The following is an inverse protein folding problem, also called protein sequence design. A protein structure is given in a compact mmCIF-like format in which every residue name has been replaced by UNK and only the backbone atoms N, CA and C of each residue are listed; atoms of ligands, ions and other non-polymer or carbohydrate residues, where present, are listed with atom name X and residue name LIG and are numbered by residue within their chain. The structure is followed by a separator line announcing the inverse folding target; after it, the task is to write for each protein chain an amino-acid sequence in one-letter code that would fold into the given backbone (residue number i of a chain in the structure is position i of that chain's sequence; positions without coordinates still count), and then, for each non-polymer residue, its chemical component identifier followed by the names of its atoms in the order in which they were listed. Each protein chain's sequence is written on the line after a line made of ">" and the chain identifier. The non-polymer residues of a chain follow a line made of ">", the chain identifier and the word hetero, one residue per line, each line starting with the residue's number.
data_IF_816094798064
#
_entry.id   IF_816094798064
#
_cell.length_a   1.000
_cell.length_b   1.000
_cell.length_c   1.000
_cell.angle_alpha   90.00
_cell.angle_beta   90.00
_cell.angle_gamma   90.00
#
_symmetry.space_group_name_H-M   'P 1'
#
loop_
_entity.id
_entity.type
_entity.pdbx_description
1 polymer ?
#
# COMPACT_ATOMS: atom_id res chain seq x y z
N UNK A 1 -6.58 53.64 30.66
CA UNK A 1 -5.59 52.77 29.73
C UNK A 1 -5.56 51.57 30.28
N UNK A 2 -5.08 51.35 31.81
CA UNK A 2 -4.80 50.16 32.45
C UNK A 2 -5.98 49.25 32.20
N UNK A 3 -7.23 48.99 32.02
CA UNK A 3 -7.74 47.77 32.23
C UNK A 3 -8.49 47.81 30.47
N UNK A 4 -8.21 48.65 29.66
CA UNK A 4 -7.60 47.88 28.14
C UNK A 4 -6.69 47.09 28.06
N UNK A 5 -5.47 47.53 28.55
CA UNK A 5 -4.54 46.98 28.25
C UNK A 5 -4.31 45.46 28.84
N UNK A 6 -5.08 45.19 30.02
CA UNK A 6 -5.63 43.88 30.63
C UNK A 6 -6.40 43.20 30.22
N UNK A 7 -7.62 43.38 29.08
CA UNK A 7 -8.31 42.72 28.97
C UNK A 7 -7.49 42.52 27.48
N UNK A 8 -6.38 42.90 26.70
CA UNK A 8 -5.80 42.61 25.44
C UNK A 8 -4.85 41.56 26.26
N UNK A 9 -4.56 41.63 26.83
CA UNK A 9 -3.36 40.84 27.71
C UNK A 9 -3.95 39.02 27.61
N UNK A 10 -5.63 39.51 28.76
CA UNK A 10 -6.24 37.97 28.86
C UNK A 10 -6.61 37.47 27.26
N UNK A 11 -7.37 38.61 26.65
CA UNK A 11 -7.63 37.38 25.48
C UNK A 11 -6.91 37.21 24.77
N UNK A 12 -5.32 37.63 24.37
CA UNK A 12 -4.56 37.15 23.58
C UNK A 12 -3.95 35.84 24.43
N UNK A 13 -3.74 35.63 25.50
CA UNK A 13 -3.62 34.53 26.33
C UNK A 13 -4.32 32.98 25.98
N UNK A 14 -5.75 33.84 26.12
CA UNK A 14 -6.98 32.90 25.78
C UNK A 14 -6.59 32.05 24.41
N UNK A 15 -6.25 33.34 23.49
CA UNK A 15 -6.14 32.48 21.62
C UNK A 15 -4.89 31.88 22.01
N UNK A 16 -4.05 32.07 22.59
CA UNK A 16 -2.30 30.93 22.26
C UNK A 16 -3.17 29.62 23.08
N UNK A 17 -3.61 29.91 23.94
CA UNK A 17 -4.55 28.38 24.70
C UNK A 17 -4.81 27.63 24.19
N UNK A 18 -5.89 28.22 23.45
CA UNK A 18 -7.21 27.79 22.59
C UNK A 18 -6.48 26.85 21.28
N UNK A 19 -5.41 28.13 20.50
CA UNK A 19 -4.52 27.73 19.35
C UNK A 19 -3.41 26.19 20.00
N UNK A 20 -2.47 26.68 21.02
CA UNK A 20 -1.90 25.30 21.45
C UNK A 20 -2.78 23.84 21.70
N UNK A 21 -4.29 23.75 22.46
CA UNK A 21 -5.12 23.06 22.33
C UNK A 21 -5.16 22.25 21.05
N UNK A 22 -5.82 23.13 20.03
CA UNK A 22 -6.09 22.65 18.59
C UNK A 22 -5.07 21.69 18.09
N UNK A 23 -3.77 22.11 18.03
CA UNK A 23 -2.60 21.39 17.81
C UNK A 23 -2.55 20.18 18.59
N UNK A 24 -3.20 19.66 19.70
CA UNK A 24 -2.69 18.67 20.41
C UNK A 24 -3.94 17.52 19.71
N UNK A 25 -5.35 17.85 19.53
CA UNK A 25 -6.09 17.36 18.98
C UNK A 25 -6.04 16.74 17.83
N UNK A 26 -5.02 17.08 16.85
CA UNK A 26 -4.46 16.76 15.87
C UNK A 26 -3.89 15.59 16.26
N UNK A 27 -3.03 15.19 16.91
CA UNK A 27 -1.81 13.90 17.29
C UNK A 27 -2.24 12.79 17.84
N UNK A 28 -3.56 12.83 17.40
CA UNK A 28 -4.72 11.45 18.18
C UNK A 28 -5.40 11.00 16.67
N UNK A 29 -4.37 10.60 15.88
CA UNK A 29 -5.64 9.02 15.27
C UNK A 29 -5.45 7.65 15.79
N UNK A 30 -6.15 8.40 16.83
CA UNK A 30 -6.73 6.46 17.32
C UNK A 30 -7.90 5.75 16.21
N UNK A 31 -7.47 4.96 15.47
CA UNK A 31 -8.47 4.32 14.37
C UNK A 31 -9.06 4.02 15.32
N UNK A 32 -10.36 4.10 15.75
CA UNK A 32 -11.57 3.30 16.38
C UNK A 32 -11.74 2.20 15.78
N UNK A 33 -10.98 0.92 15.72
CA UNK A 33 -10.86 -0.50 15.37
C UNK A 33 -12.61 -1.00 16.33
N UNK A 34 -13.77 -0.66 15.71
CA UNK A 34 -14.85 -0.75 15.55
C UNK A 34 -15.19 -2.42 15.64
N UNK A 35 -14.96 -2.36 17.40
CA UNK A 35 -15.03 -4.38 17.41
C UNK A 35 -16.84 -4.74 17.44
N UNK A 36 -16.65 -5.14 16.15
CA UNK A 36 -18.20 -5.85 15.71
C UNK A 36 -17.74 -6.95 16.16
N UNK A 37 -19.16 -7.21 17.25
CA UNK A 37 -18.98 -8.30 17.83
C UNK A 37 -20.93 -9.17 17.16
N UNK A 38 -20.97 -9.93 16.26
CA UNK A 38 -21.80 -10.62 15.94
C UNK A 38 -22.47 -11.50 16.85
N UNK A 39 -23.38 -11.64 17.53
CA UNK A 39 -24.30 -12.49 18.35
C UNK A 39 -24.39 -14.64 17.71
N UNK A 40 -24.17 -14.28 16.68
CA UNK A 40 -24.08 -15.64 16.01
C UNK A 40 -22.89 -15.93 14.85
N UNK A 41 -22.03 -15.16 15.24
CA UNK A 41 -20.82 -15.16 14.52
C UNK A 41 -19.24 -14.86 15.16
N UNK A 42 -18.76 -15.47 15.22
CA UNK A 42 -16.83 -15.30 15.46
C UNK A 42 -16.41 -14.43 14.21
N UNK A 43 -16.80 -14.08 13.54
CA UNK A 43 -15.84 -13.27 12.46
C UNK A 43 -15.80 -11.28 13.45
N UNK A 44 -15.20 -10.92 12.89
CA UNK A 44 -14.55 -9.91 13.98
C UNK A 44 -14.79 -8.79 12.66
N UNK A 45 -14.94 -9.18 11.58
CA UNK A 45 -15.02 -8.33 10.38
C UNK A 45 -15.92 -8.35 9.36
N UNK A 46 -16.34 -7.14 8.60
CA UNK A 46 -17.39 -7.05 7.51
C UNK A 46 -17.42 -8.71 6.73
N UNK A 47 -16.03 -8.13 6.18
CA UNK A 47 -15.58 -9.43 5.18
C UNK A 47 -15.26 -10.79 4.99
N UNK A 48 -15.04 -10.69 6.48
CA UNK A 48 -14.81 -12.37 6.90
C UNK A 48 -16.61 -12.87 7.35
N UNK A 49 -17.07 -12.34 7.52
CA UNK A 49 -18.59 -12.81 7.83
C UNK A 49 -19.51 -13.05 6.05
N UNK A 50 -18.90 -12.09 5.30
CA UNK A 50 -19.42 -12.16 4.01
C UNK A 50 -19.11 -13.41 3.21
N UNK A 51 -17.35 -13.79 3.46
CA UNK A 51 -17.02 -15.04 3.38
C UNK A 51 -17.35 -16.17 4.01
N UNK A 52 -17.68 -16.24 5.19
CA UNK A 52 -18.50 -17.63 5.89
C UNK A 52 -19.75 -17.89 5.14
N UNK A 53 -20.26 -16.58 5.24
CA UNK A 53 -22.08 -16.74 4.81
C UNK A 53 -21.89 -17.40 2.78
N UNK A 54 -20.83 -17.10 1.98
CA UNK A 54 -20.71 -17.57 1.02
C UNK A 54 -20.23 -19.04 1.07
N UNK A 55 -19.28 -19.47 1.98
CA UNK A 55 -19.29 -20.52 1.63
C UNK A 55 -20.07 -21.19 2.40
N UNK A 56 -20.76 -21.02 3.43
CA UNK A 56 -22.16 -22.02 3.83
C UNK A 56 -23.10 -22.39 2.55
N UNK A 57 -23.47 -21.09 1.91
CA UNK A 57 -24.29 -21.14 0.73
C UNK A 57 -23.28 -21.85 -0.41
N UNK A 58 -22.73 -22.12 -0.70
CA UNK A 58 -21.83 -23.05 -1.63
C UNK A 58 -22.25 -24.24 -1.15
N UNK A 59 -21.88 -24.58 0.09
CA UNK A 59 -21.61 -26.31 0.61
C UNK A 59 -23.74 -26.41 0.77
N UNK A 60 -24.26 -26.11 0.83
CA UNK A 60 -25.76 -25.85 1.00
C UNK A 60 -25.74 -26.19 -0.74
N UNK A 61 -25.78 -25.39 -1.60
CA UNK A 61 -25.76 -25.66 -2.61
C UNK A 61 -25.47 -26.66 -3.27
N UNK A 62 -24.32 -27.36 -2.99
CA UNK A 62 -23.29 -28.75 -3.67
C UNK A 62 -24.42 -29.76 -2.92
N UNK A 63 -24.49 -29.84 -1.45
CA UNK A 63 -25.13 -31.09 -1.28
C UNK A 63 -27.01 -31.12 -1.60
N UNK A 64 -27.59 -30.12 -1.66
CA UNK A 64 -28.67 -29.64 -2.82
C UNK A 64 -28.67 -30.43 -4.07
N UNK A 65 -27.53 -30.06 -4.56
CA UNK A 65 -27.47 -30.46 -6.17
C UNK A 65 -26.93 -31.91 -5.77
N UNK A 66 -26.50 -32.75 -5.35
CA UNK A 66 -25.84 -33.91 -4.84
C UNK A 66 -27.35 -34.92 -4.36
N UNK A 67 -27.81 -33.98 -3.74
CA UNK A 67 -29.98 -35.26 -3.35
C UNK A 67 -30.54 -35.05 -4.09
N UNK A 68 -30.55 -34.20 -5.16
CA UNK A 68 -31.25 -34.35 -6.27
C UNK A 68 -30.81 -35.43 -7.18
N UNK A 69 -29.34 -35.01 -7.69
CA UNK A 69 -28.84 -36.08 -8.27
C UNK A 69 -29.34 -37.53 -7.89
N UNK A 70 -29.08 -37.77 -6.08
CA UNK A 70 -29.12 -39.32 -5.75
C UNK A 70 -30.57 -39.50 -5.85
N UNK A 71 -31.50 -38.55 -5.30
CA UNK A 71 -33.43 -38.62 -5.87
C UNK A 71 -33.35 -38.96 -7.17
N UNK A 72 -32.78 -38.68 -8.30
CA UNK A 72 -32.90 -38.88 -9.73
C UNK A 72 -32.64 -39.96 -9.91
N UNK A 73 -31.41 -40.52 -9.90
CA UNK A 73 -31.39 -41.75 -9.96
C UNK A 73 -31.47 -43.00 -9.55
N UNK A 74 -31.86 -42.80 -8.04
CA UNK A 74 -32.69 -43.95 -7.50
C UNK A 74 -34.63 -43.99 -8.33
N UNK A 75 -34.97 -43.01 -8.68
CA UNK A 75 -35.73 -42.94 -9.32
C UNK A 75 -36.03 -43.48 -10.86
N UNK A 76 -34.73 -43.32 -11.60
CA UNK A 76 -34.67 -43.87 -13.14
C UNK A 76 -34.24 -45.13 -12.69
N UNK A 77 -34.02 -45.84 -12.02
CA UNK A 77 -33.32 -47.41 -11.44
C UNK A 77 -34.69 -47.75 -10.80
N UNK A 78 -35.46 -47.66 -10.19
CA UNK A 78 -36.60 -48.15 -9.70
C UNK A 78 -37.84 -48.16 -10.10
N UNK A 79 -38.05 -47.15 -11.56
CA UNK A 79 -39.13 -46.97 -12.33
C UNK A 79 -39.02 -47.84 -13.46
N UNK A 80 -40.54 -48.94 -13.48
CA UNK A 80 -40.48 -49.43 -14.72
C UNK A 80 -41.54 -48.53 -15.56
N UNK A 81 -41.91 -47.88 -15.42
CA UNK A 81 -43.17 -46.38 -16.13
C UNK A 81 -41.94 -45.39 -16.96
N UNK A 82 -42.49 -45.30 -18.36
CA UNK A 82 -41.08 -44.17 -19.48
C UNK A 82 -41.59 -42.88 -18.50
N UNK A 83 -42.24 -42.76 -17.94
CA UNK A 83 -42.94 -41.09 -17.54
C UNK A 83 -42.29 -40.84 -16.62
N UNK A 84 -41.71 -41.71 -15.64
CA UNK A 84 -41.35 -41.54 -14.30
C UNK A 84 -39.81 -41.40 -14.68
N UNK A 85 -39.38 -42.35 -15.54
CA UNK A 85 -37.81 -42.06 -16.29
C UNK A 85 -37.80 -40.70 -16.87
N UNK A 86 -38.66 -40.86 -17.51
CA UNK A 86 -38.67 -38.94 -17.78
C UNK A 86 -38.69 -37.73 -17.22
N UNK A 87 -39.16 -37.99 -15.93
CA UNK A 87 -39.33 -36.81 -14.94
C UNK A 87 -37.96 -36.86 -14.32
N UNK A 88 -37.21 -38.28 -13.84
CA UNK A 88 -36.07 -38.50 -13.21
C UNK A 88 -34.76 -37.74 -13.87
N UNK A 89 -35.01 -37.56 -15.09
CA UNK A 89 -34.09 -36.94 -16.06
C UNK A 89 -34.02 -35.96 -16.12
N UNK A 90 -35.47 -35.18 -16.06
CA UNK A 90 -35.78 -33.69 -15.61
C UNK A 90 -35.14 -32.99 -14.27
N UNK A 91 -34.94 -34.06 -13.48
CA UNK A 91 -34.62 -33.73 -11.97
C UNK A 91 -32.63 -33.52 -12.22
N UNK A 92 -32.52 -34.61 -12.73
CA UNK A 92 -30.76 -34.93 -13.06
C UNK A 92 -30.68 -33.87 -14.11
N UNK A 93 -31.09 -33.19 -15.28
CA UNK A 93 -30.64 -32.19 -15.88
C UNK A 93 -30.65 -30.74 -15.36
N UNK A 94 -31.49 -30.76 -14.16
CA UNK A 94 -32.04 -29.29 -13.45
C UNK A 94 -30.56 -29.05 -12.79
N UNK A 95 -30.37 -30.44 -12.09
CA UNK A 95 -29.38 -30.69 -11.24
C UNK A 95 -28.05 -29.96 -11.82
N UNK A 96 -27.80 -30.71 -12.84
CA UNK A 96 -26.60 -30.50 -14.42
C UNK A 96 -26.49 -28.88 -14.37
N UNK A 97 -27.88 -28.48 -15.24
CA UNK A 97 -27.84 -27.15 -15.42
C UNK A 97 -27.44 -26.08 -14.26
N UNK A 98 -27.92 -26.43 -12.73
CA UNK A 98 -27.65 -25.56 -11.44
C UNK A 98 -26.08 -25.37 -11.37
N UNK A 99 -25.70 -26.41 -11.72
CA UNK A 99 -23.93 -26.80 -11.16
C UNK A 99 -23.17 -26.06 -12.49
N UNK A 100 -23.64 -26.12 -14.14
CA UNK A 100 -23.08 -25.14 -14.74
C UNK A 100 -23.24 -23.95 -14.33
N UNK A 101 -24.48 -23.27 -13.83
CA UNK A 101 -24.60 -22.11 -13.38
C UNK A 101 -23.58 -21.60 -12.41
N UNK A 102 -23.40 -22.49 -11.35
CA UNK A 102 -22.56 -22.14 -10.45
C UNK A 102 -21.45 -22.11 -10.77
N UNK A 103 -21.18 -23.43 -11.86
CA UNK A 103 -19.51 -23.20 -11.94
C UNK A 103 -19.04 -22.17 -12.89
N UNK A 104 -19.87 -21.52 -13.75
CA UNK A 104 -20.32 -20.81 -14.60
C UNK A 104 -19.72 -18.67 -14.15
N UNK A 105 -20.48 -19.36 -12.93
CA UNK A 105 -20.44 -17.77 -11.78
C UNK A 105 -19.34 -17.91 -11.21
N UNK A 106 -18.67 -18.92 -10.48
CA UNK A 106 -17.24 -19.34 -10.21
C UNK A 106 -16.31 -18.58 -11.47
N UNK A 107 -16.36 -19.48 -12.65
CA UNK A 107 -15.24 -18.98 -13.85
C UNK A 107 -14.85 -17.76 -13.87
N UNK A 108 -16.20 -16.87 -13.90
CA UNK A 108 -16.36 -15.53 -14.52
C UNK A 108 -15.66 -14.57 -13.84
N UNK A 109 -15.94 -14.94 -11.93
CA UNK A 109 -15.47 -14.33 -11.30
C UNK A 109 -13.92 -14.65 -10.83
N UNK A 110 -13.42 -16.03 -11.19
CA UNK A 110 -12.12 -16.44 -11.30
C UNK A 110 -11.32 -15.63 -12.45
N UNK A 111 -12.35 -15.09 -13.88
CA UNK A 111 -11.40 -14.79 -14.63
C UNK A 111 -10.88 -13.28 -14.50
N UNK A 112 -11.98 -12.43 -13.91
CA UNK A 112 -11.75 -11.25 -13.85
C UNK A 112 -10.79 -10.86 -12.66
N UNK A 113 -10.91 -11.73 -11.17
CA UNK A 113 -9.72 -11.97 -9.93
C UNK A 113 -10.24 -13.31 -9.63
N UNK A 114 -9.04 -13.81 -9.11
CA UNK A 114 -8.90 -15.38 -8.39
C UNK A 114 -8.93 -14.74 -6.92
N UNK A 115 -9.28 -13.73 -6.28
CA UNK A 115 -8.77 -12.91 -4.97
C UNK A 115 -10.50 -12.92 -4.23
N UNK A 116 -11.76 -12.87 -5.30
CA UNK A 116 -13.12 -12.39 -5.09
C UNK A 116 -13.33 -14.17 -5.02
N UNK A 117 -12.92 -15.43 -5.35
CA UNK A 117 -13.41 -16.48 -5.01
C UNK A 117 -12.65 -17.12 -3.60
N UNK A 118 -11.26 -17.06 -3.81
CA UNK A 118 -10.02 -16.97 -2.54
C UNK A 118 -10.73 -15.94 -1.47
N UNK A 119 -11.62 -15.57 -0.61
CA UNK A 119 -12.12 -14.39 -0.06
C UNK A 119 -11.00 -14.99 1.19
N UNK A 120 -9.88 -14.30 1.34
CA UNK A 120 -9.05 -13.45 2.42
C UNK A 120 -9.54 -12.85 3.15
N UNK A 121 -9.74 -14.01 4.30
CA UNK A 121 -10.19 -12.31 5.62
C UNK A 121 -9.55 -10.89 5.42
N UNK A 122 -10.69 -10.13 5.68
CA UNK A 122 -9.87 -8.44 6.06
C UNK A 122 -8.87 -8.39 6.76
N UNK A 123 -8.71 -9.61 7.92
CA UNK A 123 -7.80 -9.86 8.43
C UNK A 123 -6.23 -10.28 8.29
N UNK A 124 -6.40 -10.44 6.78
CA UNK A 124 -4.73 -10.35 5.96
C UNK A 124 -4.83 -9.31 4.88
N UNK A 125 -5.50 -8.72 4.35
CA UNK A 125 -6.13 -7.34 4.16
C UNK A 125 -5.78 -6.26 4.92
N UNK A 126 -5.89 -6.72 6.36
CA UNK A 126 -5.50 -4.94 6.98
C UNK A 126 -4.62 -5.65 8.42
N UNK A 127 -3.97 -7.06 8.36
CA UNK A 127 -3.58 -7.66 9.43
C UNK A 127 -2.28 -6.35 9.84
N UNK A 128 -2.04 -6.44 11.01
CA UNK A 128 -1.47 -5.64 11.82
C UNK A 128 0.04 -6.55 11.62
N UNK A 129 1.15 -6.32 10.38
CA UNK A 129 2.11 -7.16 10.41
C UNK A 129 2.51 -7.93 12.34
N UNK A 130 2.23 -8.75 12.24
CA UNK A 130 2.81 -9.57 13.24
C UNK A 130 4.65 -9.94 13.29
N UNK A 131 5.48 -10.05 14.06
CA UNK A 131 6.65 -10.02 13.90
C UNK A 131 7.29 -11.35 13.25
N UNK A 132 7.24 -11.89 12.16
CA UNK A 132 7.67 -13.21 11.98
C UNK A 132 6.79 -13.60 10.27
N UNK A 133 7.46 -13.27 8.92
CA UNK A 133 7.13 -14.83 8.10
C UNK A 133 6.30 -14.40 7.13
N UNK A 134 6.12 -13.36 6.71
CA UNK A 134 5.81 -13.44 4.83
C UNK A 134 6.27 -11.87 4.65
N UNK A 135 6.89 -12.14 4.18
CA UNK A 135 7.86 -10.82 3.43
C UNK A 135 7.13 -9.42 2.83
N UNK A 136 6.24 -8.52 3.84
CA UNK A 136 5.71 -7.43 3.54
C UNK A 136 7.26 -6.81 4.04
N UNK A 137 8.63 -6.30 3.30
CA UNK A 137 9.38 -5.66 3.56
C UNK A 137 9.59 -4.26 3.69
N UNK A 138 8.61 -3.89 5.25
CA UNK A 138 8.14 -2.53 5.25
C UNK A 138 9.89 -2.22 5.89
N UNK A 139 10.68 -1.70 5.07
CA UNK A 139 12.17 -1.17 5.95
C UNK A 139 12.10 -1.13 7.40
N UNK A 140 12.82 -1.80 7.91
CA UNK A 140 13.30 -1.54 9.43
C UNK A 140 14.37 -0.54 9.78
N UNK A 141 14.15 0.61 10.45
CA UNK A 141 14.85 1.55 10.35
C UNK A 141 16.04 1.33 10.27
N UNK A 142 17.22 1.41 9.02
CA UNK A 142 18.84 1.03 9.53
C UNK A 142 18.94 -0.17 9.68
N UNK A 143 18.40 -1.05 9.24
CA UNK A 143 18.66 -3.00 10.01
C UNK A 143 18.18 -3.70 8.44
N UNK A 144 17.47 -2.88 7.45
CA UNK A 144 17.11 -3.60 5.97
C UNK A 144 18.31 -4.15 5.10
N UNK A 145 18.62 -5.02 4.74
CA UNK A 145 19.22 -5.56 3.24
C UNK A 145 19.37 -4.68 2.42
N UNK A 146 20.01 -4.95 1.26
CA UNK A 146 19.90 -4.25 -0.21
C UNK A 146 18.77 -4.61 -0.63
N UNK A 147 18.94 -5.73 -0.61
CA UNK A 147 17.56 -7.07 -1.68
C UNK A 147 16.18 -6.67 -1.24
N UNK A 148 16.23 -6.70 0.36
CA UNK A 148 14.91 -6.25 0.86
C UNK A 148 14.30 -5.02 0.85
N UNK A 149 15.13 -3.64 -0.16
CA UNK A 149 14.80 -2.17 0.22
C UNK A 149 14.24 -2.33 -1.49
N UNK A 150 15.03 -3.26 -2.40
CA UNK A 150 14.54 -3.15 -3.94
C UNK A 150 13.54 -3.95 -3.95
N UNK A 151 13.52 -5.03 -3.46
CA UNK A 151 11.83 -5.43 -3.31
C UNK A 151 10.93 -5.10 -2.58
N UNK A 152 10.90 -3.83 -2.18
CA UNK A 152 10.06 -3.71 -0.96
C UNK A 152 9.08 -2.16 -1.78
N UNK A 153 10.49 -1.82 -2.69
CA UNK A 153 10.38 -0.60 -3.41
C UNK A 153 9.00 -0.90 -4.94
N UNK A 154 10.05 -2.04 -5.46
CA UNK A 154 9.21 -2.55 -6.72
C UNK A 154 8.10 -3.37 -6.30
N UNK A 155 7.65 -3.73 -5.44
CA UNK A 155 6.42 -4.67 -4.83
C UNK A 155 5.34 -3.14 -4.58
N UNK A 156 5.58 -2.28 -3.81
CA UNK A 156 4.83 -0.67 -3.93
C UNK A 156 4.55 -0.04 -5.54
N UNK A 157 5.66 0.06 -5.96
CA UNK A 157 5.57 0.98 -7.41
C UNK A 157 5.01 0.07 -8.55
N UNK A 158 4.88 -0.91 -8.64
CA UNK A 158 4.52 -2.51 -9.72
C UNK A 158 5.62 -1.70 -10.21
N UNK A 159 6.82 -2.23 -9.64
CA UNK A 159 8.08 -2.38 -10.64
C UNK A 159 8.60 -0.99 -11.06
N UNK A 160 7.84 0.42 -10.98
CA UNK A 160 7.93 1.83 -11.31
C UNK A 160 9.71 2.01 -10.43
N UNK A 161 9.78 1.52 -9.54
CA UNK A 161 10.75 2.31 -8.98
C UNK A 161 11.81 1.28 -9.41
N UNK A 162 13.27 1.24 -9.90
CA UNK A 162 14.02 0.54 -10.32
C UNK A 162 15.37 1.13 -10.00
N UNK A 163 15.87 -0.01 -9.69
CA UNK A 163 18.03 0.62 -9.44
C UNK A 163 18.57 -0.16 -10.50
N UNK A 164 19.60 1.27 -11.05
CA UNK A 164 20.00 1.05 -12.76
C UNK A 164 21.34 0.01 -12.60
N UNK A 165 22.18 -0.27 -11.25
CA UNK A 165 22.88 -1.67 -11.13
C UNK A 165 22.46 -2.25 -10.11
N UNK A 166 22.53 -3.73 -9.79
CA UNK A 166 22.93 -4.38 -8.94
C UNK A 166 24.35 -3.99 -7.97
N UNK A 167 24.08 -4.37 -6.45
CA UNK A 167 25.09 -4.10 -5.50
C UNK A 167 26.49 -4.80 -6.64
N UNK A 168 27.33 -4.23 -6.00
CA UNK A 168 28.26 -2.83 -5.06
C UNK A 168 27.87 -1.67 -5.86
N UNK A 169 27.08 -1.48 -6.82
CA UNK A 169 27.51 -0.73 -8.01
C UNK A 169 26.90 0.74 -7.30
N UNK A 170 25.56 0.04 -6.77
CA UNK A 170 24.31 1.09 -6.61
C UNK A 170 23.80 0.17 -5.18
N UNK A 171 24.16 0.34 -4.40
CA UNK A 171 23.30 -0.33 -3.00
C UNK A 171 22.48 0.62 -2.04
N UNK A 172 21.35 -0.29 -1.39
CA UNK A 172 20.41 0.47 -0.81
C UNK A 172 20.15 0.27 0.43
N UNK A 173 21.38 -0.78 0.94
CA UNK A 173 21.98 -1.39 2.41
C UNK A 173 22.58 -0.10 3.37
N UNK A 174 21.62 0.02 4.23
CA UNK A 174 21.75 1.34 5.20
C UNK A 174 21.30 2.32 4.74
N UNK A 175 19.89 2.23 3.61
CA UNK A 175 19.34 3.73 3.78
C UNK A 175 18.58 4.10 5.07
N UNK A 176 18.43 5.50 5.03
CA UNK A 176 17.16 5.55 6.67
C UNK A 176 15.79 5.12 5.76
N UNK A 177 14.78 5.28 6.75
CA UNK A 177 13.28 4.99 6.48
C UNK A 177 12.63 6.83 5.76
N UNK A 178 13.46 7.20 6.50
CA UNK A 178 12.86 9.07 5.93
C UNK A 178 13.33 9.21 4.45
N UNK A 179 14.39 8.22 4.14
CA UNK A 179 14.91 8.36 2.90
C UNK A 179 13.80 7.67 1.57
N UNK A 180 13.56 6.27 2.38
CA UNK A 180 12.85 5.00 1.66
C UNK A 180 11.77 6.12 1.37
N UNK A 181 10.94 6.56 2.49
CA UNK A 181 9.84 7.14 2.51
C UNK A 181 9.77 7.98 1.54
N UNK A 182 10.60 9.25 1.60
CA UNK A 182 11.05 10.14 0.74
C UNK A 182 10.69 10.15 -0.79
N UNK A 183 11.58 8.58 -1.31
CA UNK A 183 11.97 8.58 -2.38
C UNK A 183 10.06 7.82 -2.79
N UNK A 184 9.36 7.72 -2.11
CA UNK A 184 8.02 6.96 -2.56
C UNK A 184 7.34 8.04 -2.21
N UNK A 185 7.31 9.39 -2.04
CA UNK A 185 6.72 10.76 -1.41
C UNK A 185 6.84 11.02 -2.81
N UNK A 186 8.23 11.29 -3.11
CA UNK A 186 8.69 11.83 -4.81
C UNK A 186 8.00 11.08 -5.98
N UNK A 187 7.79 10.10 -5.84
CA UNK A 187 7.39 8.64 -7.06
C UNK A 187 6.13 9.11 -7.24
N UNK A 188 5.45 9.02 -5.74
CA UNK A 188 3.55 9.55 -5.99
C UNK A 188 3.58 11.30 -6.42
N UNK A 189 4.84 11.81 -6.08
CA UNK A 189 4.04 13.39 -6.96
C UNK A 189 4.99 13.77 -8.08
N UNK A 190 5.67 12.86 -8.41
CA UNK A 190 5.52 12.65 -10.18
C UNK A 190 4.48 12.00 -10.86
N UNK A 191 3.04 11.54 -10.74
CA UNK A 191 2.38 10.46 -11.02
C UNK A 191 2.41 9.13 -11.15
N UNK A 192 3.26 9.02 -9.92
CA UNK A 192 4.11 7.42 -9.93
C UNK A 192 4.65 7.04 -11.40
N UNK A 193 5.70 7.82 -11.81
CA UNK A 193 6.35 8.03 -13.09
C UNK A 193 7.20 6.94 -12.94
N UNK A 194 8.48 6.32 -14.10
CA UNK A 194 9.21 5.61 -13.64
C UNK A 194 10.75 6.38 -13.05
N UNK A 195 10.70 5.56 -12.27
CA UNK A 195 11.76 6.49 -10.97
C UNK A 195 13.07 5.79 -10.98
N UNK A 196 14.06 5.81 -11.75
CA UNK A 196 15.54 5.19 -11.27
C UNK A 196 16.59 5.67 -10.21
N UNK A 197 16.79 4.48 -9.31
CA UNK A 197 17.77 4.87 -8.42
C UNK A 197 18.99 4.98 -9.16
N UNK A 198 20.30 5.68 -9.04
CA UNK A 198 21.39 5.40 -9.71
C UNK A 198 22.69 5.51 -8.65
N UNK A 199 22.37 5.94 -7.66
CA UNK A 199 23.22 5.48 -6.45
C UNK A 199 21.83 5.84 -5.10
N UNK A 200 22.91 4.96 -3.80
CA UNK A 200 22.38 5.03 -2.48
C UNK A 200 23.60 5.05 -1.71
N UNK A 201 23.84 3.85 -0.67
CA UNK A 201 24.67 3.84 0.14
C UNK A 201 26.07 3.39 -0.18
N UNK A 202 26.48 3.43 -1.57
CA UNK A 202 27.79 3.12 -2.03
C UNK A 202 28.74 4.15 -1.31
N UNK A 203 30.17 3.86 -0.71
CA UNK A 203 30.55 4.54 0.07
C UNK A 203 32.26 4.98 -0.99
N UNK A 204 31.84 4.87 -2.15
CA UNK A 204 32.86 4.87 -2.50
C UNK A 204 33.50 6.14 -3.27
N UNK A 205 32.63 7.56 -3.33
CA UNK A 205 32.95 8.63 -3.37
C UNK A 205 32.98 10.35 -2.81
N UNK A 206 32.15 10.19 -2.06
CA UNK A 206 31.57 10.83 -0.77
C UNK A 206 32.20 11.66 0.32
N UNK A 207 32.28 13.11 0.84
CA UNK A 207 33.22 13.34 1.45
C UNK A 207 32.35 13.14 3.15
N UNK A 208 32.90 12.67 3.88
CA UNK A 208 32.86 12.47 5.24
C UNK A 208 31.53 13.79 6.05
N UNK A 209 30.20 13.08 6.33
CA UNK A 209 29.32 14.36 6.39
C UNK A 209 27.83 14.22 7.40
N UNK A 210 27.18 14.19 8.40
CA UNK A 210 26.47 13.88 8.59
C UNK A 210 25.17 13.41 7.47
N UNK A 211 24.97 14.18 6.75
CA UNK A 211 23.87 13.71 5.79
C UNK A 211 24.62 13.40 4.14
N UNK A 212 25.08 12.23 4.24
CA UNK A 212 25.72 11.22 3.08
C UNK A 212 25.00 10.22 2.58
N UNK A 213 25.82 10.04 1.63
CA UNK A 213 25.38 8.73 0.91
C UNK A 213 25.58 7.51 1.99
N UNK A 214 26.94 7.92 1.90
CA UNK A 214 27.08 6.51 3.62
C UNK A 214 26.67 6.69 4.86
N UNK A 215 25.66 7.38 5.23
CA UNK A 215 24.71 7.59 6.49
C UNK A 215 23.11 7.16 6.17
N UNK A 216 22.78 6.98 4.52
CA UNK A 216 21.63 6.86 4.04
C UNK A 216 20.84 7.70 4.08
N UNK A 217 21.14 9.19 4.19
CA UNK A 217 20.03 10.24 3.80
C UNK A 217 20.17 10.39 2.59
N UNK A 218 20.89 9.91 1.25
CA UNK A 218 20.96 10.98 -0.31
C UNK A 218 20.64 9.55 -0.66
N UNK A 219 20.19 9.58 -2.23
CA UNK A 219 19.95 9.00 -2.82
C UNK A 219 20.26 9.72 -4.72
N UNK A 220 20.52 9.20 -5.60
CA UNK A 220 20.78 9.80 -6.86
C UNK A 220 19.76 9.23 -7.45
N UNK A 221 19.18 9.84 -8.36
CA UNK A 221 17.57 10.09 -9.18
C UNK A 221 18.10 10.74 -10.64
N UNK A 222 17.81 9.50 -11.48
CA UNK A 222 18.07 9.60 -13.08
C UNK A 222 16.75 10.83 -13.12
N UNK A 223 17.54 11.78 -14.12
CA UNK A 223 16.53 12.59 -14.05
C UNK A 223 16.21 12.59 -15.68
N UNK A 224 14.15 12.86 -15.52
CA UNK A 224 13.15 12.44 -16.34
C UNK A 224 12.55 13.60 -16.26
N UNK A 225 11.55 14.20 -17.15
CA UNK A 225 10.57 14.91 -17.36
C UNK A 225 9.83 15.05 -16.80
N UNK A 226 8.87 14.11 -16.11
CA UNK A 226 7.94 14.01 -14.86
C UNK A 226 8.61 13.95 -13.50
N UNK A 227 9.80 13.37 -13.33
CA UNK A 227 10.68 13.85 -12.04
C UNK A 227 10.90 14.79 -12.12
N UNK A 228 11.73 15.76 -12.77
CA UNK A 228 11.96 17.23 -12.78
C UNK A 228 10.98 17.91 -12.92
N UNK A 229 9.71 17.67 -13.13
CA UNK A 229 8.53 18.47 -13.04
C UNK A 229 7.92 18.46 -11.36
N UNK A 230 8.29 17.07 -10.86
CA UNK A 230 7.81 17.17 -9.70
C UNK A 230 8.70 17.76 -8.28
N UNK A 231 10.01 17.33 -8.93
CA UNK A 231 10.88 18.45 -8.06
C UNK A 231 10.65 19.91 -8.45
N UNK A 232 10.54 20.53 -9.10
CA UNK A 232 10.28 21.61 -9.46
C UNK A 232 9.20 22.14 -8.76
N UNK A 233 7.47 21.66 -8.40
CA UNK A 233 7.07 21.62 -7.60
C UNK A 233 7.13 21.83 -5.85
N UNK A 234 8.51 21.42 -5.34
CA UNK A 234 8.76 20.60 -4.35
C UNK A 234 10.37 21.53 -3.94
N UNK A 235 10.36 22.54 -4.98
CA UNK A 235 11.62 23.64 -4.41
C UNK A 235 11.03 24.57 -3.48
N UNK A 236 11.69 25.47 -3.28
CA UNK A 236 11.37 27.08 -2.91
C UNK A 236 11.78 27.88 -4.00
N UNK A 237 10.72 28.47 -4.32
CA UNK A 237 10.56 29.69 -5.51
C UNK A 237 11.93 30.40 -5.48
N UNK A 238 12.71 30.93 -4.13
CA UNK A 238 14.12 31.30 -4.06
C UNK A 238 15.16 30.55 -4.70
N UNK A 239 14.61 28.83 -5.47
CA UNK A 239 16.03 28.47 -6.14
C UNK A 239 15.42 28.98 -7.77
N UNK A 240 16.55 28.89 -8.77
CA UNK A 240 16.21 29.17 -10.09
C UNK A 240 16.10 27.43 -10.54
N UNK A 241 14.84 27.86 -11.20
CA UNK A 241 14.13 26.29 -12.07
C UNK A 241 14.48 26.66 -13.88
N UNK A 242 15.52 25.72 -14.45
CA UNK A 242 16.20 24.09 -14.27
C UNK A 242 17.49 25.00 -13.16
N UNK A 243 17.61 24.42 -12.22
CA UNK A 243 18.67 25.07 -11.92
C UNK A 243 19.98 24.56 -12.13
N UNK A 244 20.81 25.70 -11.97
CA UNK A 244 22.28 25.44 -12.52
C UNK A 244 22.85 24.40 -11.87
N UNK A 245 23.88 23.54 -12.93
CA UNK A 245 24.71 22.52 -12.17
C UNK A 245 25.14 22.57 -10.88
N UNK A 246 25.44 21.67 -9.98
CA UNK A 246 25.56 21.83 -8.58
C UNK A 246 25.03 22.35 -7.98
N UNK A 247 24.01 23.37 -7.87
CA UNK A 247 23.42 24.01 -7.41
C UNK A 247 22.18 23.47 -6.51
N UNK A 248 22.18 24.02 -4.66
CA UNK A 248 21.44 23.19 -3.91
C UNK A 248 20.35 23.99 -3.54
N UNK A 249 19.26 23.40 -3.79
CA UNK A 249 17.90 23.95 -3.65
C UNK A 249 17.52 23.07 -2.66
N UNK A 250 16.75 24.43 -1.61
CA UNK A 250 15.82 23.75 -0.86
C UNK A 250 14.92 23.41 -0.72
N UNK A 251 14.36 22.30 -0.52
CA UNK A 251 12.79 21.92 -0.87
C UNK A 251 11.84 22.27 0.32
N UNK A 252 10.56 22.37 0.23
CA UNK A 252 9.43 22.82 0.85
C UNK A 252 9.31 21.95 2.18
N UNK A 253 9.37 20.44 1.60
CA UNK A 253 9.15 19.33 2.26
C UNK A 253 10.41 19.29 3.11
N UNK A 254 11.50 19.92 3.35
CA UNK A 254 12.51 19.66 4.38
C UNK A 254 13.78 18.75 3.43
N UNK A 255 13.68 18.91 2.91
CA UNK A 255 14.62 17.98 1.65
C UNK A 255 15.71 18.85 1.07
N UNK A 256 16.95 18.81 0.48
CA UNK A 256 17.71 18.94 -0.49
C UNK A 256 17.92 18.57 -1.31
N UNK A 257 17.44 19.08 -2.91
CA UNK A 257 17.63 19.10 -4.16
C UNK A 257 18.77 19.61 -5.18
N UNK A 258 19.79 18.35 -4.91
CA UNK A 258 20.82 19.14 -6.23
C UNK A 258 20.87 18.29 -7.20
N UNK A 259 20.53 19.11 -8.25
CA UNK A 259 21.03 18.80 -9.70
C UNK A 259 22.93 19.05 -10.08
N UNK A 260 23.54 17.68 -10.01
CA UNK A 260 24.90 17.93 -10.46
C UNK A 260 25.34 17.99 -11.68
N UNK A 261 24.43 17.33 -12.41
CA UNK A 261 25.11 17.32 -13.86
C UNK A 261 24.06 16.42 -14.45
N UNK A 262 23.92 15.33 -14.51
CA UNK A 262 23.00 14.56 -15.08
C UNK A 262 22.14 13.55 -14.59
N UNK A 263 22.40 13.51 -12.85
CA UNK A 263 21.55 13.56 -12.12
C UNK A 263 21.27 14.45 -10.90
N UNK A 264 20.14 13.60 -10.21
CA UNK A 264 19.61 14.41 -8.95
C UNK A 264 20.37 14.08 -7.93
N UNK A 265 21.27 14.31 -6.92
CA UNK A 265 21.70 14.34 -5.75
C UNK A 265 20.37 14.58 -4.41
N UNK A 266 19.33 14.04 -4.59
CA UNK A 266 18.02 13.96 -3.42
C UNK A 266 18.66 13.95 -1.75
N UNK A 267 18.83 14.78 -0.82
CA UNK A 267 19.22 14.50 0.46
C UNK A 267 17.52 14.47 1.61
N UNK A 268 16.89 13.41 1.77
CA UNK A 268 15.93 13.59 2.84
C UNK A 268 15.93 14.09 4.01
N UNK A 269 15.32 14.84 4.16
CA UNK A 269 15.00 15.16 6.09
C UNK A 269 16.68 15.75 6.10
N UNK A 270 17.09 16.85 4.87
CA UNK A 270 18.37 17.31 5.13
C UNK A 270 18.08 18.78 5.15
N UNK A 271 17.94 19.22 6.66
CA UNK A 271 17.56 20.97 6.36
C UNK A 271 18.68 21.28 5.78
N UNK A 272 18.39 22.30 4.46
CA UNK A 272 19.96 23.36 4.02
C UNK A 272 20.02 24.26 4.96
N UNK A 273 21.40 24.46 5.26
CA UNK A 273 22.01 25.58 5.99
C UNK A 273 20.86 26.81 5.29
N UNK A 274 20.61 27.01 6.45
CA UNK A 274 19.71 28.45 6.25
C UNK A 274 20.78 29.51 6.24
#
# INVERSE_FOLDING_TARGET
>A
MQKIKFIIGTVTIIVIVIVVLANVVLAAESSPQIKLTYPWSEEKSPAGLVSRFYKIALGLAGAAALGVLIYGAILWTVSGAVTSKQDALEWIKGALWGLVLLLGAYLILWTINPDLVNLKSQEELFKPIAPGTATTITPTPGTSTDAQIRQYLSQISGGKITVNYPEPRTSLNGLRDSTISGVLSLWNSCGKCDLVITAGTETAYHAPGKFGHASGYKVDLRPTDDLNSAIYNRIATSCRIPPPANTNCAGLDGNTYRYETNHWDVCFQCPSKR
#
